data_IF_273487259535
#
_entry.id   IF_273487259535
#
_cell.length_a   1.000
_cell.length_b   1.000
_cell.length_c   1.000
_cell.angle_alpha   90.00
_cell.angle_beta   90.00
_cell.angle_gamma   90.00
#
_symmetry.space_group_name_H-M   'P 1'
#
loop_
_entity.id
_entity.type
_entity.pdbx_description
1 polymer ?
#
# COMPACT_ATOMS: atom_id res chain seq x y z
N UNK A 1 -6.49 -36.30 4.90
CA UNK A 1 -7.55 -34.80 4.92
C UNK A 1 -7.55 -34.98 3.45
N UNK A 2 -9.09 -35.46 2.96
CA UNK A 2 -9.40 -35.65 1.35
C UNK A 2 -9.37 -34.36 0.50
N UNK A 3 -9.04 -33.77 0.00
CA UNK A 3 -9.65 -32.49 -0.73
C UNK A 3 -9.81 -33.07 -2.14
N UNK A 4 -11.65 -32.82 -1.84
CA UNK A 4 -12.26 -33.09 -3.44
C UNK A 4 -11.64 -31.70 -4.56
N UNK A 5 -11.62 -31.99 -5.77
CA UNK A 5 -11.51 -31.52 -6.77
C UNK A 5 -12.47 -31.79 -7.43
N UNK A 6 -13.23 -30.18 -7.24
CA UNK A 6 -13.97 -29.41 -8.33
C UNK A 6 -13.60 -28.69 -9.67
N UNK A 7 -13.73 -28.14 -10.68
CA UNK A 7 -13.21 -27.43 -11.72
C UNK A 7 -12.14 -27.33 -11.42
N UNK A 8 -11.07 -28.54 -11.05
CA UNK A 8 -9.45 -28.33 -10.91
C UNK A 8 -9.09 -27.13 -9.84
N UNK A 9 -10.04 -26.88 -9.01
CA UNK A 9 -9.36 -25.92 -7.73
C UNK A 9 -9.36 -27.18 -6.88
N UNK A 10 -8.18 -26.41 -5.72
CA UNK A 10 -8.51 -27.15 -4.58
C UNK A 10 -9.24 -26.44 -3.63
N UNK A 11 -10.02 -27.12 -2.94
CA UNK A 11 -11.06 -27.28 -1.99
C UNK A 11 -10.25 -27.27 -0.48
N UNK A 12 -10.15 -26.69 0.52
CA UNK A 12 -9.60 -26.78 1.23
C UNK A 12 -10.51 -26.82 2.86
N UNK A 13 -10.51 -28.30 3.74
CA UNK A 13 -11.57 -28.17 4.67
C UNK A 13 -10.96 -28.04 5.93
N UNK A 14 -11.28 -26.51 6.10
CA UNK A 14 -11.57 -25.75 7.40
C UNK A 14 -12.05 -26.39 8.49
N UNK A 15 -12.70 -27.04 8.64
CA UNK A 15 -13.45 -28.27 9.86
C UNK A 15 -14.55 -28.88 9.56
N UNK A 16 -15.43 -29.69 9.87
CA UNK A 16 -16.40 -30.50 9.68
C UNK A 16 -17.86 -30.22 8.80
N UNK A 17 -17.81 -28.56 9.23
CA UNK A 17 -18.83 -27.74 7.86
C UNK A 17 -18.28 -26.76 6.89
N UNK A 18 -17.10 -26.49 6.97
CA UNK A 18 -16.38 -25.29 6.20
C UNK A 18 -15.48 -25.80 5.42
N UNK A 19 -16.08 -25.01 3.89
CA UNK A 19 -14.67 -25.54 3.42
C UNK A 19 -14.51 -23.87 2.28
N UNK A 20 -13.24 -23.88 2.38
CA UNK A 20 -12.90 -22.94 1.74
C UNK A 20 -11.88 -23.01 0.26
N UNK A 21 -12.82 -22.05 -0.42
CA UNK A 21 -12.43 -22.24 -2.04
C UNK A 21 -11.76 -21.33 -2.83
N UNK A 22 -10.85 -21.28 -3.70
CA UNK A 22 -9.78 -19.97 -3.76
C UNK A 22 -10.96 -19.36 -4.90
N UNK A 23 -11.06 -18.05 -4.67
CA UNK A 23 -11.97 -17.34 -5.91
C UNK A 23 -11.53 -16.22 -6.65
N UNK A 24 -10.36 -15.91 -6.25
CA UNK A 24 -9.57 -14.74 -6.87
C UNK A 24 -8.36 -14.45 -6.74
N UNK A 25 -7.55 -14.28 -7.74
CA UNK A 25 -6.01 -13.65 -7.79
C UNK A 25 -6.28 -12.32 -7.47
N UNK A 26 -6.03 -11.69 -6.21
CA UNK A 26 -6.20 -10.31 -5.85
C UNK A 26 -4.72 -9.40 -6.22
N UNK A 27 -3.35 -9.69 -5.98
CA UNK A 27 -1.98 -9.42 -6.25
C UNK A 27 -0.85 -10.23 -6.36
N UNK A 28 0.24 -9.72 -6.85
CA UNK A 28 1.36 -10.04 -6.95
C UNK A 28 2.65 -9.38 -6.19
N UNK A 29 3.56 -9.74 -5.68
CA UNK A 29 4.82 -9.67 -5.34
C UNK A 29 5.57 -10.21 -5.37
N UNK A 30 7.14 -9.46 -5.35
CA UNK A 30 8.35 -10.67 -5.19
C UNK A 30 8.29 -10.83 -4.01
N UNK A 31 8.40 -12.07 -3.74
CA UNK A 31 9.49 -13.39 -2.80
C UNK A 31 10.59 -13.15 -2.13
N UNK A 32 10.77 -13.34 -0.96
CA UNK A 32 12.29 -12.95 -0.55
C UNK A 32 13.22 -13.89 -1.77
N UNK A 33 12.94 -14.85 -2.37
CA UNK A 33 13.55 -15.62 -2.62
C UNK A 33 13.42 -15.51 -4.49
N UNK A 34 13.14 -14.19 -4.76
CA UNK A 34 12.79 -13.44 -6.40
C UNK A 34 12.30 -14.42 -6.90
N UNK A 35 11.18 -15.16 -6.09
CA UNK A 35 9.97 -16.29 -6.92
C UNK A 35 8.43 -15.45 -6.70
N UNK A 36 7.71 -15.15 -7.69
CA UNK A 36 6.67 -14.40 -7.10
C UNK A 36 5.70 -14.95 -6.40
N UNK A 37 5.18 -14.64 -5.66
CA UNK A 37 4.02 -14.80 -4.52
C UNK A 37 2.88 -13.73 -4.99
N UNK A 38 1.68 -14.85 -4.60
CA UNK A 38 0.10 -14.59 -5.07
C UNK A 38 -0.58 -14.51 -3.83
N UNK A 39 -1.23 -13.01 -4.11
CA UNK A 39 -2.51 -12.73 -3.03
C UNK A 39 -3.66 -13.73 -3.67
N UNK A 40 -4.00 -14.70 -2.75
CA UNK A 40 -5.58 -15.66 -3.41
C UNK A 40 -6.26 -15.33 -2.30
N UNK A 41 -7.35 -14.71 -2.97
CA UNK A 41 -8.91 -14.92 -1.87
C UNK A 41 -9.64 -15.72 -2.17
N UNK A 42 -10.02 -16.59 -0.95
CA UNK A 42 -10.43 -17.52 -0.93
C UNK A 42 -11.76 -17.45 0.17
N UNK A 43 -12.85 -18.25 -0.49
CA UNK A 43 -14.23 -17.82 0.33
C UNK A 43 -14.23 -19.01 1.23
N UNK A 44 -14.81 -18.99 2.51
CA UNK A 44 -15.46 -19.49 2.98
C UNK A 44 -16.93 -20.00 3.28
N UNK A 45 -17.35 -21.20 2.52
CA UNK A 45 -18.78 -21.56 2.65
C UNK A 45 -18.57 -23.08 3.79
N UNK A 46 -20.38 -22.29 4.28
CA UNK A 46 -20.77 -23.50 4.90
C UNK A 46 -21.64 -24.48 4.67
N UNK A 47 -21.46 -26.09 4.52
CA UNK A 47 -22.08 -26.64 4.26
C UNK A 47 -23.64 -26.86 4.41
N UNK A 48 -23.86 -25.96 4.90
CA UNK A 48 -25.26 -25.58 5.19
C UNK A 48 -26.40 -25.11 4.43
N UNK A 49 -25.52 -24.21 3.48
CA UNK A 49 -26.10 -23.49 3.01
C UNK A 49 -26.22 -23.51 1.65
N UNK A 50 -25.96 -25.39 0.86
CA UNK A 50 -26.03 -25.81 0.04
C UNK A 50 -27.01 -26.77 -0.50
N UNK A 51 -27.83 -26.96 0.72
CA UNK A 51 -28.96 -27.89 1.07
C UNK A 51 -30.09 -27.33 0.59
N UNK A 52 -30.39 -25.92 0.32
CA UNK A 52 -31.48 -25.01 0.44
C UNK A 52 -31.39 -24.24 -0.91
N UNK A 53 -31.82 -24.87 -1.70
CA UNK A 53 -32.47 -24.33 -3.02
C UNK A 53 -33.53 -23.38 -2.89
N UNK A 54 -33.68 -22.05 -2.51
CA UNK A 54 -34.91 -21.57 -2.73
C UNK A 54 -34.64 -19.99 -2.35
N UNK A 55 -34.57 -18.55 -2.85
CA UNK A 55 -35.25 -17.26 -3.18
C UNK A 55 -34.87 -16.57 -1.83
N UNK A 56 -33.86 -15.87 -1.46
CA UNK A 56 -33.68 -14.61 -0.60
C UNK A 56 -32.33 -14.11 -1.32
N UNK A 57 -32.75 -12.63 -2.11
CA UNK A 57 -31.71 -11.95 -2.20
C UNK A 57 -31.20 -10.94 -0.47
N UNK A 58 -30.18 -11.92 -0.06
CA UNK A 58 -29.46 -11.32 0.95
C UNK A 58 -27.93 -12.19 0.88
N UNK A 59 -27.11 -10.73 0.16
CA UNK A 59 -25.92 -11.43 -0.01
C UNK A 59 -25.27 -12.22 1.02
N UNK A 60 -25.10 -13.52 1.15
CA UNK A 60 -24.75 -14.74 2.25
C UNK A 60 -23.28 -13.81 2.77
N UNK A 61 -22.94 -13.55 3.52
CA UNK A 61 -21.31 -12.92 4.34
C UNK A 61 -20.94 -14.17 4.07
N UNK A 62 -20.39 -14.26 3.09
CA UNK A 62 -19.21 -15.46 2.38
C UNK A 62 -17.96 -14.35 3.61
N UNK A 63 -17.45 -15.23 4.56
CA UNK A 63 -15.78 -14.89 5.32
C UNK A 63 -14.92 -14.87 3.88
N UNK A 64 -14.56 -14.21 3.51
CA UNK A 64 -13.03 -14.03 2.63
C UNK A 64 -11.92 -14.22 3.69
N UNK A 65 -10.85 -15.23 3.19
CA UNK A 65 -9.67 -15.10 3.92
C UNK A 65 -8.67 -15.09 2.83
N UNK A 66 -7.60 -13.89 3.19
CA UNK A 66 -6.68 -14.01 1.94
C UNK A 66 -5.16 -14.38 2.36
N UNK A 67 -4.74 -15.74 1.70
CA UNK A 67 -3.14 -16.26 1.83
C UNK A 67 -2.39 -15.95 0.33
N UNK A 68 -1.25 -14.99 0.76
CA UNK A 68 -0.23 -15.50 0.17
C UNK A 68 0.39 -17.05 0.10
N UNK A 69 0.12 -17.48 -1.63
CA UNK A 69 1.19 -18.52 -1.99
C UNK A 69 2.13 -18.67 -2.84
N UNK A 70 2.82 -19.02 -3.03
CA UNK A 70 3.77 -19.19 -3.93
C UNK A 70 3.05 -19.74 -5.28
N UNK A 71 4.21 -19.46 -6.71
CA UNK A 71 3.91 -19.76 -7.48
C UNK A 71 3.23 -20.95 -7.88
N UNK A 72 3.98 -22.29 -7.52
CA UNK A 72 3.91 -23.36 -7.41
C UNK A 72 2.63 -23.69 -7.13
N UNK A 73 2.72 -23.32 -5.51
CA UNK A 73 1.36 -22.96 -4.71
C UNK A 73 0.16 -23.08 -5.29
N UNK A 74 0.03 -22.03 -6.25
CA UNK A 74 -0.92 -21.71 -6.97
C UNK A 74 -1.30 -22.62 -8.00
N UNK A 75 -0.40 -23.00 -8.49
CA UNK A 75 -0.41 -23.47 -10.01
C UNK A 75 -0.57 -25.11 -9.28
N UNK A 76 0.10 -26.11 -8.61
CA UNK A 76 -0.85 -26.68 -8.19
C UNK A 76 -2.38 -27.00 -6.98
N UNK A 77 -2.71 -25.79 -6.65
CA UNK A 77 -4.01 -25.55 -6.10
C UNK A 77 -4.94 -24.99 -6.52
N UNK A 78 -4.81 -24.05 -7.96
CA UNK A 78 -5.88 -23.20 -8.33
C UNK A 78 -5.37 -22.74 -9.96
N UNK A 79 -5.35 -24.05 -10.77
CA UNK A 79 -4.77 -23.51 -11.56
C UNK A 79 -5.73 -22.87 -12.84
N UNK A 80 -7.19 -23.04 -12.43
CA UNK A 80 -7.97 -22.06 -13.21
C UNK A 80 -7.92 -20.17 -12.74
N UNK A 81 -7.12 -19.98 -11.94
CA UNK A 81 -7.09 -18.94 -11.82
C UNK A 81 -5.78 -18.20 -12.05
N UNK A 82 -4.90 -18.80 -12.72
CA UNK A 82 -3.69 -18.55 -13.17
C UNK A 82 -4.19 -17.98 -15.09
N UNK A 83 -4.70 -18.84 -15.58
CA UNK A 83 -5.50 -18.77 -17.19
C UNK A 83 -6.26 -17.73 -17.17
N UNK A 84 -6.56 -17.31 -16.07
CA UNK A 84 -7.18 -15.65 -16.58
C UNK A 84 -6.55 -14.40 -16.47
N UNK A 85 -5.46 -14.10 -16.08
CA UNK A 85 -4.44 -13.53 -16.21
C UNK A 85 -3.23 -13.67 -17.00
N UNK A 86 -3.76 -12.73 -18.31
CA UNK A 86 -2.37 -13.45 -19.54
C UNK A 86 -1.26 -13.27 -18.97
N UNK A 87 -0.23 -13.65 -19.03
CA UNK A 87 1.01 -13.98 -18.34
C UNK A 87 1.80 -12.53 -19.44
N UNK A 88 1.94 -11.22 -18.54
CA UNK A 88 2.63 -10.32 -19.26
C UNK A 88 3.50 -11.11 -20.07
N UNK A 89 4.02 -10.88 -21.54
CA UNK A 89 4.44 -11.21 -22.33
C UNK A 89 6.21 -11.12 -22.24
N UNK A 90 7.12 -11.62 -22.43
CA UNK A 90 8.68 -11.31 -22.31
C UNK A 90 8.83 -10.23 -22.87
N UNK A 91 8.65 -9.10 -22.23
CA UNK A 91 8.73 -7.67 -23.10
C UNK A 91 7.50 -6.86 -22.29
N UNK A 92 7.39 -6.61 -21.03
CA UNK A 92 7.03 -5.47 -20.42
C UNK A 92 7.39 -6.28 -18.82
N UNK A 93 8.55 -6.29 -18.49
CA UNK A 93 9.44 -5.53 -17.20
C UNK A 93 9.58 -4.44 -17.35
N UNK A 94 8.37 -3.22 -17.47
CA UNK A 94 8.81 -2.06 -17.06
C UNK A 94 9.17 -2.32 -15.80
N UNK A 95 10.11 -2.81 -15.18
CA UNK A 95 10.64 -2.18 -13.55
C UNK A 95 9.87 -0.81 -13.65
N UNK A 96 9.18 -0.82 -12.17
CA UNK A 96 8.20 0.33 -12.12
C UNK A 96 8.42 1.51 -12.46
N UNK A 97 7.27 1.07 -14.20
CA UNK A 97 7.35 2.50 -15.42
C UNK A 97 7.84 3.72 -14.41
N UNK A 98 8.71 4.83 -14.63
CA UNK A 98 8.84 5.90 -14.60
C UNK A 98 7.52 6.90 -14.49
N UNK A 99 6.58 6.52 -13.57
CA UNK A 99 5.31 7.08 -13.19
C UNK A 99 5.86 8.74 -13.13
N UNK A 100 5.53 9.26 -14.04
CA UNK A 100 6.70 10.72 -14.36
C UNK A 100 7.83 10.43 -14.69
N UNK A 101 7.94 10.73 -16.15
CA UNK A 101 9.24 11.48 -16.31
C UNK A 101 9.66 12.42 -15.22
N UNK A 102 10.87 11.62 -14.44
CA UNK A 102 11.63 12.11 -13.63
C UNK A 102 11.18 13.50 -13.65
N UNK A 103 10.82 14.64 -12.61
CA UNK A 103 10.25 16.06 -12.92
C UNK A 103 11.67 16.48 -13.56
N UNK A 104 11.97 17.45 -14.02
CA UNK A 104 13.17 17.96 -14.85
C UNK A 104 13.60 18.95 -13.93
N UNK A 105 14.87 18.87 -13.91
CA UNK A 105 15.34 19.48 -12.66
C UNK A 105 14.61 20.76 -12.67
N UNK A 106 14.10 21.62 -13.12
CA UNK A 106 13.56 22.74 -13.08
C UNK A 106 12.10 23.04 -12.17
N UNK A 107 11.31 21.56 -12.87
CA UNK A 107 9.99 21.18 -12.00
C UNK A 107 10.28 20.67 -11.12
N UNK A 108 11.47 20.33 -10.31
CA UNK A 108 12.03 19.12 -9.08
C UNK A 108 12.11 20.93 -8.25
N UNK A 109 12.98 21.79 -8.78
CA UNK A 109 13.07 22.63 -8.10
C UNK A 109 11.97 23.55 -7.23
N UNK A 110 11.31 24.00 -8.28
CA UNK A 110 9.75 24.64 -7.99
C UNK A 110 8.92 23.69 -7.08
N UNK A 111 8.93 22.28 -7.10
CA UNK A 111 8.54 22.02 -5.88
C UNK A 111 9.13 21.94 -4.73
N UNK A 112 10.54 21.98 -4.49
CA UNK A 112 11.67 22.28 -3.56
C UNK A 112 10.90 23.56 -2.77
N UNK A 113 10.96 24.36 -3.83
CA UNK A 113 10.33 26.06 -3.32
C UNK A 113 9.48 25.89 -2.78
N UNK A 114 8.24 25.33 -3.26
CA UNK A 114 6.77 25.06 -2.93
C UNK A 114 6.78 24.48 -1.50
N UNK A 115 7.88 23.20 -1.26
CA UNK A 115 8.25 22.56 0.47
C UNK A 115 8.66 24.06 1.14
N UNK A 116 9.71 24.13 0.75
CA UNK A 116 9.81 25.80 1.72
C UNK A 116 8.76 26.81 1.91
N UNK A 117 8.11 26.99 1.24
CA UNK A 117 7.12 27.89 1.49
C UNK A 117 6.31 27.41 2.44
N UNK A 118 5.54 25.80 1.96
CA UNK A 118 4.42 25.29 3.02
C UNK A 118 4.97 24.83 4.20
N UNK A 119 6.57 24.44 4.52
CA UNK A 119 6.87 24.24 5.92
C UNK A 119 6.69 25.61 6.37
N UNK A 120 7.02 27.04 5.88
CA UNK A 120 7.33 27.90 6.67
C UNK A 120 5.87 28.51 7.13
N UNK A 121 4.87 28.19 6.23
CA UNK A 121 3.34 28.59 6.05
C UNK A 121 3.06 27.32 7.47
N UNK A 122 3.26 26.53 7.39
CA UNK A 122 2.93 25.37 8.60
C UNK A 122 3.34 25.82 9.96
N UNK A 123 4.81 26.03 9.91
CA UNK A 123 5.28 26.65 11.26
C UNK A 123 4.36 27.81 11.68
N UNK A 124 4.29 28.85 11.01
CA UNK A 124 3.46 30.17 10.82
C UNK A 124 1.97 29.82 12.39
N UNK A 125 1.71 28.91 10.99
CA UNK A 125 -0.05 28.57 11.59
C UNK A 125 0.42 27.30 12.71
N UNK A 126 1.22 26.49 13.12
CA UNK A 126 1.00 26.17 14.32
C UNK A 126 2.18 27.02 15.28
N UNK A 127 2.38 27.89 14.93
CA UNK A 127 3.03 28.60 16.09
C UNK A 127 1.17 29.67 16.68
N UNK A 128 0.87 29.95 15.89
CA UNK A 128 -0.27 30.86 15.69
C UNK A 128 -1.50 30.20 15.73
N UNK A 129 -1.54 28.97 16.67
CA UNK A 129 -2.91 27.72 16.85
C UNK A 129 -3.19 27.80 18.29
N UNK A 130 -2.96 29.33 18.94
CA UNK A 130 -3.07 30.03 20.36
C UNK A 130 -4.45 31.08 19.69
N UNK A 131 -4.23 31.38 18.65
CA UNK A 131 -5.48 33.20 18.18
C UNK A 131 -6.41 32.38 17.45
N UNK A 132 -6.40 32.02 16.23
CA UNK A 132 -7.28 31.25 15.04
C UNK A 132 -6.85 30.45 14.49
N UNK A 133 -7.62 28.97 14.77
CA UNK A 133 -7.49 27.36 14.76
C UNK A 133 -8.22 26.98 13.27
N UNK A 134 -7.59 27.86 12.06
CA UNK A 134 -8.00 27.92 10.52
C UNK A 134 -6.74 26.87 9.71
N UNK A 135 -6.52 25.89 9.13
CA UNK A 135 -6.07 25.40 8.40
C UNK A 135 -4.38 25.07 8.45
N UNK A 136 -3.90 24.61 9.46
CA UNK A 136 -2.57 23.53 9.64
C UNK A 136 -3.17 22.33 8.94
N UNK A 137 -4.11 21.81 9.40
CA UNK A 137 -4.76 20.42 8.95
C UNK A 137 -3.93 20.25 7.23
N UNK A 138 -4.36 21.50 6.49
CA UNK A 138 -4.73 21.24 4.81
C UNK A 138 -3.08 21.59 4.15
N UNK A 139 -2.57 22.08 5.24
CA UNK A 139 -0.88 22.31 5.14
C UNK A 139 -0.41 21.02 5.12
N UNK A 140 -0.29 20.46 6.44
CA UNK A 140 -0.27 18.81 6.64
C UNK A 140 -0.59 17.83 5.64
N UNK A 141 -1.78 18.03 5.42
CA UNK A 141 -1.83 16.83 4.09
C UNK A 141 -1.04 17.05 2.79
N UNK A 142 -0.99 18.19 2.02
CA UNK A 142 -0.07 18.57 1.17
C UNK A 142 1.35 18.30 0.81
N UNK A 143 1.76 18.57 2.31
CA UNK A 143 3.11 18.16 2.55
C UNK A 143 3.37 16.90 3.07
N UNK A 144 2.50 16.04 3.28
CA UNK A 144 2.47 14.55 3.23
C UNK A 144 2.60 14.01 2.00
N UNK A 145 1.79 14.85 0.69
CA UNK A 145 1.93 14.42 -0.62
C UNK A 145 3.36 14.34 -0.95
N UNK A 146 4.18 15.45 -0.44
CA UNK A 146 5.33 15.63 -0.90
C UNK A 146 6.17 14.86 -0.04
N UNK A 147 5.79 14.63 0.86
CA UNK A 147 7.06 13.85 2.02
C UNK A 147 7.02 12.16 1.32
N UNK A 148 5.85 11.69 0.64
CA UNK A 148 6.24 10.46 -0.32
C UNK A 148 6.95 10.70 -1.04
N UNK A 149 7.53 11.42 -1.78
CA UNK A 149 8.13 11.90 -3.22
C UNK A 149 9.72 11.50 -2.40
N UNK A 150 10.63 10.46 -2.82
CA UNK A 150 11.84 10.54 -1.98
C UNK A 150 12.82 11.59 -2.61
N UNK A 151 12.93 12.32 -4.15
CA UNK A 151 13.78 13.37 -4.26
C UNK A 151 13.54 14.54 -3.54
N UNK A 152 12.35 14.64 -3.14
CA UNK A 152 11.83 16.06 -2.39
C UNK A 152 12.37 15.72 -0.95
N UNK A 153 12.80 14.52 -0.39
CA UNK A 153 13.46 14.44 1.54
C UNK A 153 14.68 15.39 1.79
N UNK A 154 15.71 15.92 1.05
CA UNK A 154 16.77 16.94 0.96
C UNK A 154 15.67 18.10 1.86
N UNK A 155 15.44 18.95 0.60
CA UNK A 155 14.43 20.16 1.05
C UNK A 155 13.57 20.06 2.13
N UNK A 156 12.92 18.65 1.99
CA UNK A 156 12.47 18.91 4.21
C UNK A 156 13.61 18.84 5.26
N UNK A 157 14.60 18.29 5.22
CA UNK A 157 15.65 18.22 5.64
C UNK A 157 16.07 20.11 5.70
N UNK A 158 16.54 20.84 5.20
CA UNK A 158 17.17 21.77 4.77
C UNK A 158 15.88 23.22 5.09
N UNK A 159 14.78 22.44 4.89
CA UNK A 159 13.96 23.78 5.67
C UNK A 159 13.61 23.58 7.31
N UNK A 160 14.39 22.64 7.95
CA UNK A 160 13.89 22.13 9.34
C UNK A 160 12.51 21.90 9.64
N UNK A 161 12.08 21.07 8.70
CA UNK A 161 10.66 20.36 8.73
C UNK A 161 10.81 19.31 9.54
N UNK A 162 11.67 18.62 9.97
CA UNK A 162 11.59 18.04 11.33
C UNK A 162 11.17 18.59 12.72
N UNK A 163 11.93 19.69 12.72
CA UNK A 163 11.52 20.32 14.26
C UNK A 163 9.57 20.92 14.26
N UNK A 164 9.62 20.96 12.52
CA UNK A 164 8.04 21.31 12.93
C UNK A 164 7.38 19.79 13.34
N UNK A 165 7.68 18.77 12.31
CA UNK A 165 6.72 17.81 12.54
C UNK A 165 7.33 17.10 14.31
N UNK A 166 7.80 17.22 15.16
CA UNK A 166 7.64 17.31 16.55
C UNK A 166 7.36 18.40 16.93
N UNK A 167 7.03 19.27 16.56
CA UNK A 167 6.13 20.10 16.97
C UNK A 167 4.50 19.91 17.04
N UNK A 168 3.99 19.33 16.07
CA UNK A 168 3.08 19.23 15.29
C UNK A 168 2.19 17.42 16.13
N UNK A 169 3.50 17.06 16.77
CA UNK A 169 3.43 15.85 16.89
C UNK A 169 2.13 16.00 18.55
N UNK A 170 2.81 17.34 19.29
CA UNK A 170 2.09 17.47 19.92
C UNK A 170 0.97 18.48 19.94
N UNK A 171 0.31 18.51 19.04
CA UNK A 171 -0.74 18.90 18.59
C UNK A 171 -2.41 18.37 19.39
N UNK A 172 -3.16 19.03 19.49
CA UNK A 172 -4.35 18.62 19.69
C UNK A 172 -5.49 18.16 19.34
N UNK A 173 -5.49 18.33 17.93
CA UNK A 173 -5.81 17.71 16.67
C UNK A 173 -5.18 16.41 16.35
N UNK A 174 -6.06 14.77 16.60
CA UNK A 174 -4.96 13.74 16.54
C UNK A 174 -4.95 13.86 15.03
N UNK A 175 -5.64 14.21 13.75
CA UNK A 175 -5.17 14.27 12.26
C UNK A 175 -3.95 14.77 12.03
N UNK A 176 -3.80 15.85 12.68
CA UNK A 176 -2.29 16.73 12.79
C UNK A 176 -1.51 15.87 12.93
N UNK A 177 -1.62 15.00 14.63
CA UNK A 177 -0.26 14.15 14.78
C UNK A 177 -0.27 12.85 14.07
N UNK A 178 -1.09 12.53 13.74
CA UNK A 178 -0.84 11.21 12.43
C UNK A 178 -0.67 11.57 11.77
N UNK A 179 -0.80 12.85 10.68
CA UNK A 179 -0.48 13.63 9.65
C UNK A 179 1.00 13.23 9.56
N UNK A 180 1.67 14.28 10.48
CA UNK A 180 2.83 14.42 11.19
C UNK A 180 3.87 13.60 11.35
N UNK A 181 2.81 12.33 12.08
CA UNK A 181 3.81 10.80 12.08
C UNK A 181 4.13 10.09 11.01
N UNK A 182 2.98 10.04 9.35
CA UNK A 182 3.16 9.64 9.20
C UNK A 182 4.11 9.95 7.81
N UNK A 183 4.36 11.45 7.84
CA UNK A 183 5.46 12.38 6.85
C UNK A 183 6.87 11.74 7.40
N UNK A 184 6.94 11.53 8.82
CA UNK A 184 7.94 10.79 9.39
C UNK A 184 8.63 9.52 8.92
N UNK A 185 7.54 8.54 9.00
CA UNK A 185 8.02 7.29 8.43
C UNK A 185 8.43 7.66 6.98
N UNK A 186 7.73 8.08 6.22
CA UNK A 186 8.14 8.79 5.08
C UNK A 186 9.60 8.92 4.30
N UNK A 187 9.48 10.12 4.87
CA UNK A 187 10.82 10.42 5.04
C UNK A 187 11.90 9.85 5.65
N UNK A 188 11.90 8.89 6.94
CA UNK A 188 12.80 8.12 7.15
C UNK A 188 12.93 6.95 5.96
N UNK A 189 11.71 6.52 5.55
CA UNK A 189 11.77 5.32 4.61
C UNK A 189 12.90 5.36 3.24
N UNK A 190 12.68 6.93 2.92
CA UNK A 190 13.47 7.32 1.83
C UNK A 190 14.91 7.41 2.26
N UNK A 191 15.27 7.94 3.49
CA UNK A 191 16.54 7.75 4.44
C UNK A 191 17.48 6.64 4.17
N UNK A 192 16.67 5.27 4.38
CA UNK A 192 17.34 3.88 4.24
C UNK A 192 17.74 3.39 2.98
N UNK A 193 16.97 4.26 1.62
CA UNK A 193 16.71 3.76 0.38
C UNK A 193 18.08 4.65 -0.39
N UNK A 194 18.53 5.70 0.18
CA UNK A 194 19.18 6.48 -0.41
C UNK A 194 20.81 6.01 -0.61
N UNK A 195 21.08 5.22 0.48
CA UNK A 195 22.16 4.64 0.02
C UNK A 195 22.57 3.26 -0.89
N UNK A 196 22.43 3.95 -2.28
CA UNK A 196 22.64 3.46 -3.45
C UNK A 196 23.18 4.04 -4.43
N UNK A 197 24.23 5.04 -4.34
CA UNK A 197 25.10 5.68 -5.26
C UNK A 197 26.39 6.04 -4.39
N UNK A 198 27.15 5.56 -3.78
CA UNK A 198 28.66 5.50 -3.55
C UNK A 198 29.64 4.28 -3.19
N UNK A 199 29.66 3.50 -3.89
CA UNK A 199 30.86 2.62 -4.21
C UNK A 199 31.09 2.44 -5.81
N UNK A 200 32.20 3.50 -6.69
CA UNK A 200 33.63 3.51 -6.06
C UNK A 200 34.37 2.51 -6.40
N UNK A 201 34.89 2.34 -7.69
CA UNK A 201 35.94 2.93 -8.40
C UNK A 201 35.91 1.83 -9.32
#
# INVERSE_FOLDING_TARGET
MVNEKHDGSLLVQLGPRLQACPEELLRQRPGPDGRPEYLVRWSVVSSEERAAGGGGSAEPRAENISLWMSAEEVCAGCPALLGRRRPPGPGEEKAPGPWGEAPDEASLREMEADVRRLVRRARRQAAEAGAAGGSVLGTVQVLGAYAGIGSLAGAFRETGALELLLALLCHRDGRIRRGAGQMLRALGAHDAGGGRSCWGS
#
